data_IF_903698286576
#
_entry.id   IF_903698286576
#
_cell.length_a   1.000
_cell.length_b   1.000
_cell.length_c   1.000
_cell.angle_alpha   90.00
_cell.angle_beta   90.00
_cell.angle_gamma   90.00
#
_symmetry.space_group_name_H-M   'P 1'
#
loop_
_entity.id
_entity.type
_entity.pdbx_description
1 polymer ?
#
# COMPACT_ATOMS: atom_id res chain seq x y z
N UNK A 1 59.29 -12.96 11.19
CA UNK A 1 58.11 -13.52 10.44
C UNK A 1 56.71 -13.11 11.07
N UNK A 2 55.95 -11.94 10.01
CA UNK A 2 55.16 -10.92 10.58
C UNK A 2 53.75 -11.57 9.51
N UNK A 3 52.84 -11.79 10.64
CA UNK A 3 51.76 -12.41 10.42
C UNK A 3 50.49 -11.34 10.08
N UNK A 4 50.29 -10.94 8.95
CA UNK A 4 49.33 -10.23 8.39
C UNK A 4 48.03 -10.79 8.67
N UNK A 5 46.99 -10.75 10.09
CA UNK A 5 45.95 -11.30 9.45
C UNK A 5 44.90 -9.94 9.48
N UNK A 6 44.58 -10.57 8.02
CA UNK A 6 43.38 -9.90 7.24
C UNK A 6 42.35 -10.45 8.21
N UNK A 7 41.43 -9.01 8.26
CA UNK A 7 40.32 -9.04 8.82
C UNK A 7 39.76 -8.84 7.82
N UNK A 8 39.12 -9.77 7.41
CA UNK A 8 38.25 -10.20 6.55
C UNK A 8 36.66 -9.13 6.70
N UNK A 9 36.17 -8.01 6.50
CA UNK A 9 34.66 -7.36 6.64
C UNK A 9 33.75 -8.36 6.08
N UNK A 10 33.04 -8.94 6.91
CA UNK A 10 32.02 -10.16 6.70
C UNK A 10 30.70 -8.52 6.44
N UNK A 11 30.74 -8.53 5.26
CA UNK A 11 29.39 -7.90 4.49
C UNK A 11 28.27 -9.07 5.15
N UNK A 12 27.45 -8.28 6.16
CA UNK A 12 26.14 -8.49 6.19
C UNK A 12 25.65 -7.97 5.30
N UNK A 13 25.81 -8.83 4.04
CA UNK A 13 24.12 -8.31 2.83
C UNK A 13 22.69 -8.35 3.93
N UNK A 14 22.49 -7.71 4.76
CA UNK A 14 20.51 -7.17 4.94
C UNK A 14 20.06 -7.94 3.30
N UNK A 15 19.68 -8.99 3.65
CA UNK A 15 18.68 -9.25 2.40
C UNK A 15 17.06 -8.23 3.74
N UNK A 16 17.09 -7.21 2.96
CA UNK A 16 15.93 -6.55 3.41
C UNK A 16 14.76 -7.37 3.60
N UNK A 17 14.11 -8.00 4.72
CA UNK A 17 13.08 -8.47 4.87
C UNK A 17 12.00 -7.50 3.86
N UNK A 18 12.03 -7.97 2.39
CA UNK A 18 10.77 -7.13 1.40
C UNK A 18 9.27 -6.88 2.42
N UNK A 19 8.90 -5.82 3.29
CA UNK A 19 7.93 -5.70 3.57
C UNK A 19 7.87 -4.91 2.38
N UNK A 20 6.74 -5.59 1.32
CA UNK A 20 6.02 -5.00 -0.21
C UNK A 20 4.57 -4.57 0.48
N UNK A 21 4.78 -3.03 0.47
CA UNK A 21 3.86 -2.34 0.78
C UNK A 21 2.99 -1.41 -0.59
N UNK A 22 1.91 -1.02 -0.27
CA UNK A 22 0.82 -1.34 -1.51
C UNK A 22 0.30 0.22 -1.36
N UNK A 23 -0.14 0.75 -2.54
CA UNK A 23 -0.71 1.62 -2.92
C UNK A 23 -1.64 1.85 -4.23
N UNK A 24 -3.26 2.29 -4.04
CA UNK A 24 -4.07 1.99 -5.00
C UNK A 24 -3.56 3.35 -6.04
N UNK A 25 -3.75 3.58 -7.45
CA UNK A 25 -4.19 4.17 -8.13
C UNK A 25 -5.55 4.65 -9.10
N UNK A 26 -5.57 5.64 -9.58
CA UNK A 26 -6.77 6.13 -10.08
C UNK A 26 -6.58 6.65 -11.25
N UNK A 27 -7.90 6.14 -12.05
CA UNK A 27 -7.74 7.28 -13.37
C UNK A 27 -8.91 7.87 -13.71
N UNK A 28 -9.07 8.88 -13.81
CA UNK A 28 -9.97 9.52 -14.83
C UNK A 28 -9.85 9.89 -16.00
N UNK A 29 -10.66 9.60 -17.18
CA UNK A 29 -10.43 9.41 -18.72
C UNK A 29 -10.37 11.39 -18.87
N UNK A 30 -8.96 10.94 -19.89
CA UNK A 30 -8.02 12.23 -20.22
C UNK A 30 -7.25 12.61 -19.46
N UNK A 31 -6.88 11.84 -18.28
CA UNK A 31 -6.14 12.75 -17.19
C UNK A 31 -4.99 11.39 -17.09
N UNK A 32 -3.52 11.32 -16.39
CA UNK A 32 -2.61 10.76 -16.44
C UNK A 32 -2.98 9.76 -15.26
N UNK A 33 -2.72 8.53 -14.40
CA UNK A 33 -3.08 7.62 -13.53
C UNK A 33 -2.18 8.76 -12.61
N UNK A 34 -2.84 8.65 -11.38
CA UNK A 34 -2.57 9.41 -10.29
C UNK A 34 -2.50 8.29 -9.03
N UNK A 35 -1.97 8.82 -7.81
CA UNK A 35 -1.90 8.20 -6.67
C UNK A 35 -3.51 8.45 -6.00
N UNK A 36 -4.09 7.92 -5.36
CA UNK A 36 -5.32 7.76 -4.74
C UNK A 36 -5.30 7.33 -3.82
N UNK A 37 -4.80 8.01 -2.66
CA UNK A 37 -4.93 7.96 -1.09
C UNK A 37 -6.20 7.90 -0.26
N UNK A 38 -7.45 8.24 -0.39
CA UNK A 38 -8.49 7.85 -0.17
C UNK A 38 -8.89 6.17 -0.05
N UNK A 39 -8.74 6.08 -1.68
CA UNK A 39 -8.69 4.76 -1.95
C UNK A 39 -7.65 4.19 -1.54
N UNK A 40 -6.65 4.20 -1.39
CA UNK A 40 -5.18 3.38 -0.63
C UNK A 40 -6.09 3.28 0.72
N UNK A 41 -6.27 4.12 1.28
CA UNK A 41 -6.63 4.49 3.22
C UNK A 41 -7.84 3.12 3.30
N UNK A 42 -8.76 3.41 2.45
CA UNK A 42 -9.93 2.79 2.47
C UNK A 42 -9.97 1.08 2.22
N UNK A 43 -9.34 0.69 1.24
CA UNK A 43 -8.71 -0.83 0.76
C UNK A 43 -7.74 -1.16 2.14
N UNK A 44 -6.89 -0.43 2.17
CA UNK A 44 -6.00 -1.42 3.57
C UNK A 44 -6.55 -1.43 4.70
N UNK A 45 -7.54 -0.16 5.72
CA UNK A 45 -8.45 -0.55 6.23
C UNK A 45 -9.65 -1.34 6.25
N UNK A 46 -10.37 -1.16 5.24
CA UNK A 46 -11.29 -2.43 4.64
C UNK A 46 -11.21 -3.63 4.69
N UNK A 47 -10.00 -4.27 3.83
CA UNK A 47 -9.38 -5.19 3.44
C UNK A 47 -8.62 -5.78 4.51
N UNK A 48 -8.09 -5.05 4.94
CA UNK A 48 -6.93 -5.30 5.81
C UNK A 48 -6.29 -4.86 7.17
N UNK A 49 -7.62 -4.54 7.83
CA UNK A 49 -7.38 -4.54 9.06
C UNK A 49 -6.78 -4.56 10.28
N UNK A 50 -6.68 -6.44 9.98
CA UNK A 50 -5.79 -7.30 10.63
C UNK A 50 -4.60 -7.46 10.67
N UNK A 51 -4.28 -7.46 9.24
CA UNK A 51 -2.98 -7.43 8.34
C UNK A 51 -2.26 -6.85 8.07
N UNK A 52 -2.32 -5.40 7.84
CA UNK A 52 -1.49 -4.06 7.63
C UNK A 52 -2.61 -3.05 8.17
N UNK A 53 -1.27 -1.98 8.25
CA UNK A 53 -1.77 -0.98 8.53
C UNK A 53 -1.36 0.72 7.21
N UNK A 54 -2.46 1.44 7.33
CA UNK A 54 -2.09 2.46 6.67
C UNK A 54 -1.08 3.45 7.42
N UNK A 55 0.09 3.49 6.34
CA UNK A 55 1.08 4.78 7.01
C UNK A 55 0.30 5.85 6.33
N UNK A 56 0.27 6.87 7.09
CA UNK A 56 0.14 7.63 6.59
C UNK A 56 1.09 8.83 6.30
N UNK A 57 2.46 8.54 6.27
CA UNK A 57 3.59 9.37 6.42
C UNK A 57 3.68 8.86 4.70
N UNK A 58 4.05 7.68 4.61
CA UNK A 58 4.53 7.45 3.04
C UNK A 58 2.73 7.49 1.96
N UNK A 59 1.72 7.11 2.89
CA UNK A 59 0.36 6.83 1.98
C UNK A 59 0.37 5.09 2.09
N UNK A 60 0.94 4.52 2.12
CA UNK A 60 0.50 3.19 1.58
C UNK A 60 0.51 2.18 3.03
N UNK A 61 -0.11 0.77 2.42
CA UNK A 61 -0.63 -0.36 3.04
C UNK A 61 0.72 -0.85 3.75
N UNK A 62 0.92 -0.76 4.63
CA UNK A 62 2.25 -1.94 5.01
C UNK A 62 1.66 -2.82 5.89
N UNK A 63 2.32 -4.18 5.12
CA UNK A 63 1.51 -5.25 6.07
C UNK A 63 2.34 -5.44 7.39
N UNK A 64 1.43 -6.00 8.47
CA UNK A 64 2.12 -6.18 10.07
C UNK A 64 3.11 -7.26 9.80
N UNK A 65 3.18 -8.33 8.81
CA UNK A 65 3.89 -9.61 9.17
C UNK A 65 4.13 -9.65 7.48
N UNK A 66 5.44 -9.91 6.80
CA UNK A 66 4.89 -11.05 5.31
C UNK A 66 5.01 -9.72 3.91
N UNK A 67 4.92 -10.41 3.11
CA UNK A 67 4.36 -9.91 2.09
C UNK A 67 2.68 -9.08 1.58
N UNK A 68 2.29 -8.16 1.19
CA UNK A 68 1.18 -7.94 0.75
C UNK A 68 1.25 -8.37 -0.90
N UNK A 69 0.41 -9.22 -1.04
CA UNK A 69 0.02 -9.88 -2.29
C UNK A 69 -0.85 -9.16 -3.06
N UNK A 70 0.14 -8.63 -4.46
CA UNK A 70 -0.25 -7.45 -5.35
C UNK A 70 -1.43 -7.57 -5.96
N UNK A 71 -1.90 -9.30 -6.21
CA UNK A 71 -2.69 -9.50 -7.31
C UNK A 71 -4.29 -9.64 -6.45
N UNK A 72 -4.13 -9.29 -5.34
CA UNK A 72 -5.29 -9.80 -4.24
C UNK A 72 -5.59 -7.83 -4.14
N UNK A 73 -4.59 -7.45 -3.94
CA UNK A 73 -4.54 -5.64 -3.29
C UNK A 73 -5.29 -4.61 -5.05
N UNK A 74 -4.63 -5.57 -5.92
CA UNK A 74 -5.26 -4.41 -7.25
C UNK A 74 -6.30 -4.82 -7.26
N UNK A 75 -6.45 -6.06 -7.20
CA UNK A 75 -8.80 -6.63 -7.53
C UNK A 75 -9.41 -5.82 -6.19
N UNK A 76 -8.40 -5.72 -5.00
CA UNK A 76 -9.35 -4.90 -4.04
C UNK A 76 -9.71 -3.22 -4.67
N UNK A 77 -8.54 -2.76 -4.89
CA UNK A 77 -8.13 -1.40 -5.16
C UNK A 77 -8.98 -1.11 -6.55
N UNK A 78 -9.42 -2.56 -7.76
CA UNK A 78 -10.53 -1.82 -8.85
C UNK A 78 -12.01 -2.23 -8.04
N UNK A 79 -12.32 -2.99 -7.22
CA UNK A 79 -13.33 -3.67 -6.73
C UNK A 79 -14.03 -2.29 -5.65
N UNK A 80 -13.51 -1.75 -5.20
CA UNK A 80 -14.05 -0.77 -3.89
C UNK A 80 -13.82 0.89 -4.96
N UNK A 81 -13.11 1.14 -6.10
CA UNK A 81 -12.76 2.07 -6.94
C UNK A 81 -13.61 2.24 -7.95
N UNK A 82 -14.00 1.12 -8.56
CA UNK A 82 -15.32 0.96 -9.91
C UNK A 82 -16.31 0.49 -9.51
N UNK A 83 -16.57 -0.25 -8.56
CA UNK A 83 -17.86 -1.30 -8.52
C UNK A 83 -18.87 -1.35 -7.41
N UNK A 84 -17.99 -1.28 -6.23
CA UNK A 84 -18.74 -0.83 -4.86
C UNK A 84 -18.60 0.37 -4.45
N UNK A 85 -17.89 1.08 -4.94
CA UNK A 85 -17.32 2.53 -4.57
C UNK A 85 -16.97 2.03 -3.32
N UNK A 86 -16.10 3.57 -2.68
CA UNK A 86 -15.17 3.68 -1.41
C UNK A 86 -15.89 4.80 -0.56
N UNK A 87 -15.05 4.72 1.12
CA UNK A 87 -15.97 5.99 1.89
C UNK A 87 -14.65 6.56 2.09
N UNK A 88 -14.67 8.32 2.82
CA UNK A 88 -13.43 8.60 3.40
C UNK A 88 -13.46 8.40 4.74
N UNK A 89 -12.19 8.59 5.16
CA UNK A 89 -11.95 8.65 6.55
C UNK A 89 -11.85 10.17 7.53
N UNK A 90 -12.67 9.97 8.28
CA UNK A 90 -12.39 11.54 8.82
C UNK A 90 -11.27 11.60 10.03
N UNK A 91 -10.82 12.81 10.22
CA UNK A 91 -9.76 13.19 11.19
C UNK A 91 -9.51 12.50 12.08
N UNK A 92 -10.99 11.88 12.60
CA UNK A 92 -10.99 11.25 14.02
C UNK A 92 -10.62 9.68 13.69
N UNK A 93 -10.67 9.36 12.48
CA UNK A 93 -10.52 8.22 11.97
C UNK A 93 -11.43 7.32 11.96
N UNK A 94 -12.87 7.52 11.77
CA UNK A 94 -13.93 7.49 11.61
C UNK A 94 -14.30 6.86 9.74
N UNK A 95 -15.09 6.26 9.60
CA UNK A 95 -15.37 6.29 8.52
C UNK A 95 -16.62 7.22 7.90
N UNK A 96 -16.48 8.23 6.77
CA UNK A 96 -17.25 9.11 6.69
C UNK A 96 -18.67 8.66 5.11
N UNK A 97 -19.07 7.80 5.94
CA UNK A 97 -20.31 7.36 4.76
C UNK A 97 -21.71 8.35 4.66
N UNK A 98 -21.18 9.81 4.69
CA UNK A 98 -21.86 10.96 3.84
C UNK A 98 -21.94 10.80 2.15
N UNK A 99 -20.82 10.01 1.89
CA UNK A 99 -20.34 10.51 0.23
C UNK A 99 -19.86 8.91 0.23
N UNK A 100 -20.35 8.16 -1.13
CA UNK A 100 -19.62 7.37 -1.60
C UNK A 100 -18.90 7.53 -2.75
N UNK A 101 -17.83 7.61 -2.90
CA UNK A 101 -16.99 8.18 -4.16
C UNK A 101 -16.55 6.31 -4.70
N UNK A 102 -16.31 7.11 -6.24
CA UNK A 102 -15.99 6.13 -7.30
C UNK A 102 -15.26 6.77 -8.48
N UNK A 103 -14.18 5.97 -8.75
CA UNK A 103 -12.80 5.88 -10.01
C UNK A 103 -13.29 5.22 -11.26
N UNK A 104 -13.20 6.30 -11.97
CA UNK A 104 -13.32 5.03 -13.64
C UNK A 104 -12.60 4.07 -13.98
N UNK A 105 -11.14 4.58 -13.55
CA UNK A 105 -10.42 2.78 -13.59
C UNK A 105 -9.75 3.26 -12.10
N UNK A 106 -9.32 2.21 -11.48
CA UNK A 106 -8.28 1.94 -10.42
C UNK A 106 -7.26 0.73 -10.94
N UNK A 107 -6.17 0.43 -9.88
CA UNK A 107 -4.97 -0.26 -9.98
C UNK A 107 -4.26 -0.12 -8.33
N UNK A 108 -3.48 -0.74 -8.60
CA UNK A 108 -2.32 -0.90 -7.20
C UNK A 108 -0.95 -0.59 -8.05
N UNK A 109 -0.33 -0.35 -6.96
CA UNK A 109 1.43 -0.60 -7.27
C UNK A 109 1.78 -1.06 -5.98
N UNK A 110 3.25 -1.90 -5.79
CA UNK A 110 3.24 -2.35 -4.31
C UNK A 110 5.01 -1.99 -4.87
N UNK A 111 5.62 -2.12 -3.74
CA UNK A 111 7.42 -1.69 -3.69
C UNK A 111 7.46 -2.60 -2.77
#
# INVERSE_FOLDING_TARGET
MRFVTAIIPIFFTYATALDRSCACNSLTPGSPWVYNWELTKYTCRHNYASAANYDSGSGRCIPNRGLMVFDQFQNDCIQAGTKDGFYRYNEDETVDTSQKLWVHYASATCD
#
